data_IF_588697019205
#
_entry.id   IF_588697019205
#
_cell.length_a   1.000
_cell.length_b   1.000
_cell.length_c   1.000
_cell.angle_alpha   90.00
_cell.angle_beta   90.00
_cell.angle_gamma   90.00
#
_symmetry.space_group_name_H-M   'P 1'
#
loop_
_entity.id
_entity.type
_entity.pdbx_description
1 polymer ?
#
# COMPACT_ATOMS: atom_id res chain seq x y z
N UNK A 1 -4.78 28.45 -10.23
CA UNK A 1 -3.16 28.43 -10.69
C UNK A 1 -2.66 26.87 -10.80
N UNK A 2 -2.44 26.63 -11.71
CA UNK A 2 -2.11 25.33 -12.22
C UNK A 2 -0.73 25.23 -12.01
N UNK A 3 -0.60 24.20 -10.98
CA UNK A 3 1.01 23.99 -10.71
C UNK A 3 1.51 23.25 -11.88
N UNK A 4 2.61 23.40 -12.69
CA UNK A 4 3.71 23.03 -13.97
C UNK A 4 3.62 21.85 -14.11
N UNK A 5 2.45 20.71 -14.46
CA UNK A 5 2.97 19.76 -14.86
C UNK A 5 4.31 19.56 -15.77
N UNK A 6 5.03 19.31 -14.75
CA UNK A 6 6.70 18.70 -15.69
C UNK A 6 6.81 17.62 -16.27
N UNK A 7 6.78 17.25 -17.43
CA UNK A 7 6.29 15.86 -18.19
C UNK A 7 7.62 14.95 -17.94
N UNK A 8 8.39 15.11 -17.34
CA UNK A 8 9.90 14.75 -17.45
C UNK A 8 10.43 14.43 -16.27
N UNK A 9 9.56 14.67 -15.32
CA UNK A 9 10.23 13.87 -14.08
C UNK A 9 9.86 12.54 -13.54
N UNK A 10 10.87 11.88 -13.48
CA UNK A 10 11.06 10.23 -13.18
C UNK A 10 9.60 10.43 -11.94
N UNK A 11 8.82 9.14 -12.04
CA UNK A 11 7.77 8.71 -10.90
C UNK A 11 8.37 8.90 -9.69
N UNK A 12 9.49 8.18 -9.82
CA UNK A 12 10.40 8.02 -8.56
C UNK A 12 10.74 9.23 -7.84
N UNK A 13 10.63 10.32 -8.43
CA UNK A 13 11.24 11.71 -7.76
C UNK A 13 9.94 12.58 -7.55
N UNK A 14 9.23 12.27 -7.88
CA UNK A 14 7.66 12.79 -7.84
C UNK A 14 7.08 11.83 -6.14
N UNK A 15 7.28 10.20 -6.57
CA UNK A 15 7.03 9.64 -5.59
C UNK A 15 7.89 10.53 -4.03
N UNK A 16 9.11 10.47 -4.30
CA UNK A 16 10.06 10.85 -3.21
C UNK A 16 10.01 12.50 -2.73
N UNK A 17 9.17 12.92 -3.30
CA UNK A 17 8.54 14.35 -3.11
C UNK A 17 7.45 14.46 -2.28
N UNK A 18 6.65 13.58 -2.38
CA UNK A 18 5.48 13.29 -1.58
C UNK A 18 5.97 12.10 -0.36
N UNK A 19 7.08 11.29 0.03
CA UNK A 19 7.47 10.62 0.97
C UNK A 19 7.97 11.91 2.16
N UNK A 20 8.76 12.94 1.32
CA UNK A 20 9.50 13.79 2.07
C UNK A 20 7.87 14.96 2.50
N UNK A 21 7.05 15.13 1.57
CA UNK A 21 6.12 16.28 2.51
C UNK A 21 5.04 15.30 3.42
N UNK A 22 5.39 13.69 3.50
CA UNK A 22 4.41 13.09 4.28
C UNK A 22 5.32 13.06 5.73
N UNK A 23 6.74 13.04 5.64
CA UNK A 23 7.30 12.76 6.62
C UNK A 23 7.25 14.48 7.38
N UNK A 24 6.82 15.25 6.49
CA UNK A 24 6.74 17.39 7.37
C UNK A 24 5.43 17.08 7.79
N UNK A 25 4.54 16.42 7.56
CA UNK A 25 3.12 16.44 8.50
C UNK A 25 2.57 16.95 6.97
N UNK A 26 3.00 17.25 6.18
CA UNK A 26 2.23 18.42 4.88
C UNK A 26 1.60 17.29 3.57
N UNK A 27 0.26 16.13 4.73
CA UNK A 27 -0.12 15.58 4.30
C UNK A 27 -0.58 15.42 2.93
N UNK A 28 -1.55 16.86 3.00
CA UNK A 28 -2.46 17.24 1.43
C UNK A 28 -1.03 17.21 0.39
N UNK A 29 -0.43 17.98 0.96
CA UNK A 29 0.81 17.76 -0.21
C UNK A 29 1.52 16.53 -0.47
N UNK A 30 1.67 15.96 -0.02
CA UNK A 30 1.73 14.13 0.04
C UNK A 30 0.84 13.53 -0.60
N UNK A 31 -0.23 13.81 -0.36
CA UNK A 31 -1.39 13.36 -1.81
C UNK A 31 -1.24 13.70 -2.37
N UNK A 32 -1.02 15.23 -2.80
CA UNK A 32 -1.18 15.35 -4.42
C UNK A 32 0.04 15.18 -5.34
N UNK A 33 1.48 14.84 -4.44
CA UNK A 33 2.27 14.36 -5.18
C UNK A 33 2.28 12.59 -5.30
N UNK A 34 1.37 12.01 -4.08
CA UNK A 34 1.31 10.20 -4.84
C UNK A 34 0.25 10.49 -5.94
N UNK A 35 -0.95 11.27 -5.77
CA UNK A 35 -1.92 11.16 -6.80
C UNK A 35 -0.75 11.34 -8.28
N UNK A 36 0.06 12.44 -8.60
CA UNK A 36 0.67 12.83 -9.58
C UNK A 36 1.71 11.16 -10.02
N UNK A 37 2.31 10.84 -9.04
CA UNK A 37 3.13 9.72 -9.40
C UNK A 37 2.05 8.11 -9.80
N UNK A 38 1.10 8.05 -9.24
CA UNK A 38 0.08 6.78 -9.56
C UNK A 38 -0.04 7.34 -11.09
N UNK A 39 -0.66 8.70 -11.67
CA UNK A 39 -0.89 8.85 -13.06
C UNK A 39 0.19 8.62 -13.53
N UNK A 40 1.41 8.65 -13.20
CA UNK A 40 2.38 8.87 -14.18
C UNK A 40 2.98 7.32 -14.46
N UNK A 41 2.21 6.81 -13.38
CA UNK A 41 3.18 5.43 -13.37
C UNK A 41 2.69 4.44 -14.80
N UNK A 42 3.27 3.93 -15.73
CA UNK A 42 3.21 3.95 -16.64
C UNK A 42 3.69 1.80 -16.80
N UNK A 43 2.59 1.07 -17.44
CA UNK A 43 3.22 -0.23 -17.05
C UNK A 43 4.44 -0.94 -17.76
N UNK A 44 4.91 -0.46 -17.80
CA UNK A 44 6.57 -0.42 -17.94
C UNK A 44 7.21 -0.24 -16.24
N UNK A 45 6.68 0.26 -15.28
CA UNK A 45 7.42 0.35 -14.28
C UNK A 45 6.83 -0.59 -13.19
N UNK A 46 7.98 -1.27 -12.40
CA UNK A 46 7.40 -2.32 -11.54
C UNK A 46 6.15 -2.03 -10.69
N UNK A 47 5.73 -3.38 -10.55
CA UNK A 47 3.98 -3.10 -9.79
C UNK A 47 4.69 -3.14 -8.67
N UNK A 48 5.66 -3.35 -7.98
CA UNK A 48 6.20 -3.09 -6.46
C UNK A 48 6.17 -1.29 -6.63
N UNK A 49 6.40 -0.51 -7.68
CA UNK A 49 6.48 0.76 -7.21
C UNK A 49 4.91 1.71 -6.92
N UNK A 50 4.13 0.78 -8.10
CA UNK A 50 2.48 1.20 -7.70
C UNK A 50 1.77 0.34 -6.69
N UNK A 51 2.35 -0.40 -5.95
CA UNK A 51 1.74 -0.59 -4.88
C UNK A 51 2.45 -0.01 -3.56
N UNK A 52 3.60 1.02 -3.47
CA UNK A 52 4.46 1.42 -2.76
C UNK A 52 3.76 2.82 -2.84
N UNK A 53 3.38 3.36 -4.15
CA UNK A 53 2.62 4.91 -3.98
C UNK A 53 1.25 4.56 -3.47
N UNK A 54 0.38 3.97 -3.92
CA UNK A 54 -1.02 3.62 -3.18
C UNK A 54 -0.68 3.23 -1.67
N UNK A 55 0.00 2.49 -1.63
CA UNK A 55 -0.26 2.48 0.06
C UNK A 55 0.61 3.87 0.74
N UNK A 56 1.43 4.69 0.70
CA UNK A 56 1.83 5.87 1.19
C UNK A 56 0.78 6.69 0.84
N UNK A 57 -0.28 7.03 -0.22
CA UNK A 57 -0.99 7.58 -0.28
C UNK A 57 -2.45 7.21 0.61
N UNK A 58 -2.43 6.39 0.79
CA UNK A 58 -3.31 5.21 1.80
C UNK A 58 -3.20 6.08 3.45
N UNK A 59 -2.04 5.93 3.85
CA UNK A 59 -1.38 6.95 4.59
C UNK A 59 -1.39 8.60 4.79
N UNK A 60 -1.32 9.27 3.75
CA UNK A 60 -1.49 10.06 3.98
C UNK A 60 -2.96 10.36 4.42
N UNK A 61 -4.01 9.83 3.75
CA UNK A 61 -5.82 9.76 3.46
C UNK A 61 -5.76 9.83 5.01
N UNK A 62 -5.00 8.34 5.43
CA UNK A 62 -5.49 8.25 6.90
C UNK A 62 -5.53 9.21 8.00
N UNK A 63 -4.09 9.70 7.52
CA UNK A 63 -3.50 10.99 8.46
C UNK A 63 -4.50 11.92 8.56
N UNK A 64 -5.34 12.15 7.55
CA UNK A 64 -6.33 13.38 7.29
C UNK A 64 -7.62 13.01 7.67
N UNK A 65 -7.85 11.60 8.28
CA UNK A 65 -8.69 11.14 8.23
C UNK A 65 -9.48 10.59 7.26
N UNK A 66 -9.30 10.97 5.97
CA UNK A 66 -10.15 10.61 4.84
C UNK A 66 -9.78 8.44 4.96
N UNK A 67 -10.80 7.88 5.90
CA UNK A 67 -10.45 6.86 5.87
C UNK A 67 -11.05 6.33 4.53
N UNK A 68 -12.26 6.74 4.03
CA UNK A 68 -13.03 5.80 2.58
C UNK A 68 -12.21 6.12 1.84
N UNK A 69 -11.52 7.21 1.23
CA UNK A 69 -9.62 7.36 0.66
C UNK A 69 -8.65 6.01 0.58
N UNK A 70 -8.15 6.01 1.95
CA UNK A 70 -7.59 5.07 2.80
C UNK A 70 -7.55 3.86 2.18
N UNK A 71 -8.98 3.26 2.94
CA UNK A 71 -9.75 2.02 2.26
C UNK A 71 -9.71 1.93 0.67
N UNK A 72 -9.91 2.73 -0.55
CA UNK A 72 -9.93 2.14 -1.71
C UNK A 72 -8.78 2.60 -1.81
N UNK A 73 -7.69 2.95 -1.28
CA UNK A 73 -6.40 2.32 -1.85
C UNK A 73 -6.16 1.22 -1.12
N UNK A 74 -6.10 1.06 -0.32
CA UNK A 74 -5.97 -0.66 0.21
C UNK A 74 -6.49 -1.77 -0.65
N UNK A 75 -8.11 -1.42 -1.47
CA UNK A 75 -8.32 -2.15 -2.26
C UNK A 75 -7.57 -2.78 -3.36
N UNK A 76 -7.32 -1.37 -4.30
CA UNK A 76 -6.19 -1.38 -5.27
C UNK A 76 -4.93 -2.23 -5.02
N UNK A 77 -4.39 -1.87 -3.81
CA UNK A 77 -3.39 -2.69 -3.46
C UNK A 77 -3.10 -3.88 -3.64
N UNK A 78 -4.11 -4.28 -3.01
CA UNK A 78 -5.27 -5.97 -2.46
C UNK A 78 -5.26 -6.56 -4.22
N UNK A 79 -5.74 -5.50 -5.34
CA UNK A 79 -6.17 -5.94 -6.74
C UNK A 79 -4.90 -5.88 -7.50
N UNK A 80 -3.87 -5.32 -7.37
CA UNK A 80 -2.47 -5.31 -7.41
C UNK A 80 -1.74 -6.59 -7.44
N UNK A 81 -1.41 -6.89 -6.32
CA UNK A 81 -1.07 -8.05 -5.29
C UNK A 81 -1.68 -8.76 -4.26
N UNK A 82 -2.61 -9.74 -4.93
CA UNK A 82 -3.41 -10.43 -4.22
C UNK A 82 -2.92 -11.26 -2.93
N UNK A 83 -1.43 -11.71 -3.83
CA UNK A 83 -0.84 -12.94 -2.52
C UNK A 83 0.29 -11.54 -1.68
N UNK A 84 0.22 -10.05 -1.81
CA UNK A 84 0.94 -9.90 -1.21
C UNK A 84 0.13 -9.19 0.46
N UNK A 85 0.62 -8.99 1.72
CA UNK A 85 -0.26 -8.89 2.92
C UNK A 85 -0.42 -7.75 3.29
N UNK A 86 0.57 -6.69 2.20
CA UNK A 86 0.74 -5.29 2.19
C UNK A 86 -0.95 -4.45 2.49
N UNK A 87 -1.81 -4.87 1.40
CA UNK A 87 -2.97 -4.10 1.28
C UNK A 87 -4.11 -4.76 2.56
N UNK A 88 -4.16 -6.00 2.45
CA UNK A 88 -4.94 -6.48 3.88
C UNK A 88 -4.39 -6.19 5.28
N UNK A 89 -3.28 -5.79 5.43
CA UNK A 89 -2.86 -5.32 6.80
C UNK A 89 -3.53 -3.91 7.03
N UNK A 90 -3.19 -2.91 5.68
CA UNK A 90 -4.11 -1.65 5.78
C UNK A 90 -5.67 -1.59 5.70
N UNK A 91 -5.92 -2.30 5.15
CA UNK A 91 -7.54 -2.49 5.33
C UNK A 91 -7.58 -2.82 6.88
N UNK A 92 -7.07 -4.19 7.06
CA UNK A 92 -7.56 -4.32 8.79
C UNK A 92 -7.18 -3.35 9.57
N UNK A 93 -6.55 -2.43 9.52
CA UNK A 93 -6.03 -1.66 10.48
C UNK A 93 -6.98 0.12 10.80
N UNK A 94 -7.72 -0.20 8.93
CA UNK A 94 -8.69 1.18 8.87
C UNK A 94 -9.91 0.70 9.62
N UNK A 95 -10.37 -0.58 9.74
CA UNK A 95 -11.18 -1.59 10.12
C UNK A 95 -11.33 -1.25 11.31
N UNK A 96 -10.24 -1.63 12.22
CA UNK A 96 -9.70 -1.42 13.99
C UNK A 96 -10.43 0.19 13.94
N UNK A 97 -9.49 1.20 13.24
CA UNK A 97 -9.75 2.47 13.57
C UNK A 97 -11.22 3.16 13.92
N UNK A 98 -12.24 2.56 12.86
CA UNK A 98 -13.38 2.75 13.33
C UNK A 98 -14.62 1.78 14.07
N UNK A 99 -13.65 0.85 14.70
CA UNK A 99 -14.16 -0.15 15.68
C UNK A 99 -15.11 -0.87 14.54
N UNK A 100 -14.82 -1.28 13.58
CA UNK A 100 -15.11 -2.61 12.46
C UNK A 100 -14.59 -3.90 13.00
N UNK A 101 -14.30 -4.34 13.73
CA UNK A 101 -13.63 -5.77 14.51
C UNK A 101 -13.70 -6.49 13.83
N UNK A 102 -15.40 -7.69 13.53
CA UNK A 102 -15.11 -8.17 12.55
C UNK A 102 -14.58 -8.07 11.39
N UNK A 103 -14.80 -6.52 10.76
CA UNK A 103 -13.81 -6.74 8.87
C UNK A 103 -12.51 -6.51 9.43
N UNK A 104 -11.80 -6.21 10.31
CA UNK A 104 -10.45 -6.00 10.57
C UNK A 104 -9.91 -7.64 11.25
N UNK A 105 -10.47 -8.23 11.91
CA UNK A 105 -9.95 -9.55 11.45
C UNK A 105 -10.07 -10.23 10.51
N UNK A 106 -10.97 -10.49 9.93
CA UNK A 106 -11.06 -11.10 8.52
C UNK A 106 -9.81 -10.26 7.48
N UNK A 107 -9.59 -9.43 7.60
CA UNK A 107 -8.49 -8.57 6.97
C UNK A 107 -6.95 -9.05 7.33
N UNK A 108 -6.56 -9.33 8.62
CA UNK A 108 -5.77 -9.87 9.35
C UNK A 108 -5.58 -11.14 9.08
N UNK A 109 -6.77 -12.14 9.42
CA UNK A 109 -6.19 -13.60 8.93
C UNK A 109 -5.78 -13.73 7.21
N UNK A 110 -6.62 -12.95 6.28
CA UNK A 110 -5.98 -13.18 5.28
C UNK A 110 -4.97 -12.44 4.73
N UNK A 111 -4.09 -11.59 5.53
CA UNK A 111 -3.00 -11.11 5.64
C UNK A 111 -1.76 -12.37 6.25
N UNK A 112 -2.09 -12.69 6.96
CA UNK A 112 -1.47 -13.96 7.87
C UNK A 112 -1.80 -15.16 6.77
N UNK A 113 -2.62 -15.28 6.10
CA UNK A 113 -2.48 -16.30 5.21
C UNK A 113 -2.00 -16.32 4.09
N UNK A 114 -1.64 -14.98 3.87
CA UNK A 114 -0.72 -14.48 2.40
C UNK A 114 0.47 -14.79 2.56
N UNK A 115 0.86 -14.53 3.80
CA UNK A 115 2.26 -14.72 4.60
C UNK A 115 2.56 -16.07 4.67
N UNK A 116 1.86 -16.97 4.83
CA UNK A 116 2.16 -18.33 5.18
C UNK A 116 2.46 -18.98 4.09
N UNK A 117 1.02 -18.66 2.78
CA UNK A 117 1.47 -19.31 1.62
C UNK A 117 2.37 -18.69 0.68
N UNK A 118 3.48 -17.40 1.08
CA UNK A 118 4.60 -16.92 0.20
C UNK A 118 5.64 -18.24 0.60
N UNK A 119 6.26 -18.37 -0.96
CA UNK A 119 7.34 -19.54 -1.23
C UNK A 119 8.32 -19.64 0.03
N UNK A 120 8.67 -19.12 0.38
CA UNK A 120 9.43 -18.96 1.60
C UNK A 120 9.30 -19.80 3.01
N UNK A 121 7.90 -19.95 3.34
CA UNK A 121 8.14 -21.13 4.07
C UNK A 121 7.93 -22.51 3.99
N UNK A 122 8.03 -23.10 2.89
CA UNK A 122 7.59 -24.48 2.10
C UNK A 122 8.82 -25.03 2.31
N UNK A 123 10.09 -24.41 2.38
CA UNK A 123 11.09 -24.78 2.58
C UNK A 123 11.43 -24.97 3.65
N UNK A 124 10.67 -24.81 5.16
CA UNK A 124 11.02 -24.99 6.51
C UNK A 124 9.94 -26.06 6.78
N UNK A 125 9.27 -26.81 6.11
CA UNK A 125 8.15 -27.82 6.65
C UNK A 125 8.90 -28.96 5.89
N UNK A 126 9.48 -28.79 4.54
CA UNK A 126 9.84 -30.04 4.00
C UNK A 126 11.20 -30.22 4.43
N UNK A 127 12.26 -29.64 5.45
CA UNK A 127 13.05 -30.08 6.20
C UNK A 127 13.06 -31.29 7.75
N UNK A 128 11.89 -30.46 8.00
CA UNK A 128 11.35 -31.43 9.12
C UNK A 128 10.67 -32.52 8.96
N UNK A 129 10.37 -33.28 7.78
CA UNK A 129 9.89 -34.26 7.40
C UNK A 129 10.75 -35.38 7.30
N UNK A 130 11.73 -35.01 7.05
CA UNK A 130 12.74 -35.92 6.18
C UNK A 130 14.07 -36.46 6.99
N UNK A 131 13.67 -36.26 8.71
CA UNK A 131 14.76 -37.56 9.51
C UNK A 131 13.88 -37.57 10.63
N UNK A 132 12.79 -39.05 9.92
CA UNK A 132 12.86 -39.89 10.58
C UNK A 132 13.28 -41.40 9.77
#
# INVERSE_FOLDING_TARGET
>A
MAVARDPNLPVTRVFQRGINAFKAGDYQRAIQCFDQAFQASSSTEPIALRINILDSRAAAKDKLNDLRGSLSDSKKVIDLAPESPKGYIRAARLFNKIQRFPASIKMFELAVSKLNSSPQKNTQLIEASEQD
#
